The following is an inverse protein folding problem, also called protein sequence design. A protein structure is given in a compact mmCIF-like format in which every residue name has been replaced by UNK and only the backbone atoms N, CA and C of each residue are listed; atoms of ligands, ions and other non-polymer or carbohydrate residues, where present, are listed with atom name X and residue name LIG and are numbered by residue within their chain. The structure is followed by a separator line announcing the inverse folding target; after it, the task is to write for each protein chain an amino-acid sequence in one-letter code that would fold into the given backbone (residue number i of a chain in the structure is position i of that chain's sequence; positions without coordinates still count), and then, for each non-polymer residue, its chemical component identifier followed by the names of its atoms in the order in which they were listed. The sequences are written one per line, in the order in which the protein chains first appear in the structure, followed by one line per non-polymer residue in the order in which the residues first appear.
data_IF_348877293897
#
_entry.id   IF_348877293897
#
_cell.length_a   1.000
_cell.length_b   1.000
_cell.length_c   1.000
_cell.angle_alpha   90.00
_cell.angle_beta   90.00
_cell.angle_gamma   90.00
#
_symmetry.space_group_name_H-M   'P 1'
#
loop_
_entity.id
_entity.type
_entity.pdbx_description
1 polymer ?
#
# COMPACT_ATOMS: atom_id res chain seq x y z
N UNK A 1 5.21 -8.87 14.55
CA UNK A 1 6.19 -7.79 13.54
C UNK A 1 5.03 -6.66 13.75
N UNK A 2 5.30 -5.44 13.60
CA UNK A 2 4.44 -4.21 13.61
C UNK A 2 4.88 -3.74 12.00
N UNK A 3 3.38 -3.69 10.94
CA UNK A 3 3.37 -3.35 10.04
C UNK A 3 2.50 -2.13 9.70
N UNK A 4 3.70 -1.41 8.89
CA UNK A 4 2.33 -0.32 7.90
C UNK A 4 1.75 -0.68 6.81
N UNK A 5 0.47 -0.86 6.53
CA UNK A 5 -0.08 -0.92 4.84
C UNK A 5 -0.65 0.27 4.03
N UNK A 6 -0.36 0.90 2.90
CA UNK A 6 -0.83 2.25 2.33
C UNK A 6 -1.81 2.01 1.38
N UNK A 7 -2.78 2.14 1.28
CA UNK A 7 -4.13 1.50 0.29
C UNK A 7 -5.05 2.44 0.16
N UNK A 8 -5.21 2.42 -1.77
CA UNK A 8 -6.09 3.35 -2.24
C UNK A 8 -5.43 4.41 -3.42
N UNK A 9 -6.43 5.17 -4.19
CA UNK A 9 -5.18 6.20 -4.70
C UNK A 9 -5.79 7.40 -4.10
N UNK A 10 -4.80 8.54 -4.15
CA UNK A 10 -4.98 9.07 -4.09
C UNK A 10 -5.86 10.60 -4.87
N UNK A 11 -6.45 11.68 -4.35
CA UNK A 11 -7.22 13.06 -5.36
C UNK A 11 -6.18 14.01 -5.11
N UNK A 12 -6.77 14.47 -5.74
CA UNK A 12 -6.19 16.12 -6.05
C UNK A 12 -7.08 17.02 -6.42
N UNK A 13 -7.70 17.84 -5.58
CA UNK A 13 -8.80 18.91 -6.24
C UNK A 13 -8.49 19.51 -7.41
N UNK A 14 -9.37 19.60 -8.14
CA UNK A 14 -9.38 20.54 -9.60
C UNK A 14 -10.18 21.67 -9.18
N UNK A 15 -11.34 22.00 -8.27
CA UNK A 15 -12.49 22.94 -8.17
C UNK A 15 -13.09 22.51 -6.92
N UNK A 16 -13.86 23.13 -6.50
CA UNK A 16 -14.92 22.72 -5.41
C UNK A 16 -15.64 21.13 -5.44
N UNK A 17 -15.88 20.91 -6.67
CA UNK A 17 -16.68 20.17 -6.85
C UNK A 17 -16.08 18.94 -7.97
N UNK A 18 -15.12 18.76 -8.42
CA UNK A 18 -13.67 17.61 -8.92
C UNK A 18 -12.88 17.86 -8.60
N UNK A 19 -11.98 16.02 -8.71
CA UNK A 19 -10.68 16.15 -8.46
C UNK A 19 -9.80 14.99 -9.39
N UNK A 20 -8.59 15.15 -9.42
CA UNK A 20 -7.91 14.37 -10.29
C UNK A 20 -8.12 13.24 -9.18
N UNK A 21 -8.14 12.06 -9.55
CA UNK A 21 -7.92 10.72 -8.80
C UNK A 21 -7.12 9.15 -9.69
N UNK A 22 -6.04 8.99 -8.90
CA UNK A 22 -5.60 7.85 -9.43
C UNK A 22 -6.50 6.49 -9.00
N UNK A 23 -6.13 5.36 -10.50
CA UNK A 23 -6.92 4.15 -10.20
C UNK A 23 -6.27 3.63 -9.24
N UNK A 24 -6.78 3.29 -8.37
CA UNK A 24 -6.95 2.24 -7.28
C UNK A 24 -7.19 1.90 -6.50
N UNK A 25 -8.24 0.58 -6.20
CA UNK A 25 -9.65 0.07 -5.28
C UNK A 25 -9.01 0.04 -4.08
N UNK A 26 -7.97 -0.25 -3.17
CA UNK A 26 -6.78 -0.54 -2.61
C UNK A 26 -7.07 -1.91 -2.16
N UNK A 27 -8.00 -2.91 -2.93
CA UNK A 27 -7.67 -4.24 -2.61
C UNK A 27 -6.73 -5.21 -2.35
N UNK A 28 -5.76 -4.90 -3.49
CA UNK A 28 -4.60 -5.69 -3.16
C UNK A 28 -3.76 -5.57 -1.74
N UNK A 29 -3.66 -3.95 -1.29
CA UNK A 29 -3.87 -3.50 0.14
C UNK A 29 -4.23 -4.28 1.09
N UNK A 30 -5.52 -3.94 1.02
CA UNK A 30 -6.72 -4.56 2.00
C UNK A 30 -6.00 -6.31 2.15
N UNK A 31 -5.56 -6.89 1.41
CA UNK A 31 -5.27 -8.77 1.06
C UNK A 31 -4.23 -8.56 1.53
N UNK A 32 -3.19 -7.97 1.39
CA UNK A 32 -1.70 -7.46 2.16
C UNK A 32 -1.91 -7.79 3.33
N UNK A 33 -2.55 -6.60 4.65
CA UNK A 33 -2.99 -5.79 5.24
C UNK A 33 -3.48 -7.27 6.40
N UNK A 34 -4.78 -8.29 5.70
CA UNK A 34 -5.02 -9.45 6.06
C UNK A 34 -4.01 -10.52 6.14
N UNK A 35 -3.46 -10.84 5.35
CA UNK A 35 -2.32 -11.48 5.09
C UNK A 35 -1.00 -11.07 6.31
N UNK A 36 -0.37 -10.39 6.88
CA UNK A 36 0.25 -9.77 7.56
C UNK A 36 -0.47 -10.60 9.17
N UNK A 37 -1.97 -9.65 9.50
CA UNK A 37 -2.69 -10.15 10.40
C UNK A 37 -3.06 -11.55 10.40
N UNK A 38 -2.90 -12.79 9.40
CA UNK A 38 -2.55 -14.05 9.76
C UNK A 38 -1.60 -14.57 9.89
N UNK A 39 -0.39 -13.76 10.08
CA UNK A 39 0.99 -14.05 10.40
C UNK A 39 1.46 -13.22 12.25
N UNK A 40 0.38 -12.76 12.48
CA UNK A 40 0.04 -12.53 13.86
C UNK A 40 0.95 -11.14 13.76
N UNK A 41 1.29 -10.19 12.81
CA UNK A 41 1.18 -9.15 12.79
C UNK A 41 0.51 -8.13 12.92
N UNK A 42 1.06 -6.42 13.88
CA UNK A 42 0.28 -5.90 14.14
C UNK A 42 0.16 -4.78 13.14
N UNK A 43 -1.37 -4.14 12.58
CA UNK A 43 -0.89 -4.01 11.28
C UNK A 43 -1.80 -2.12 11.15
N UNK A 44 -0.98 -1.22 10.39
CA UNK A 44 -1.39 0.47 10.67
C UNK A 44 -1.81 0.44 9.25
N UNK A 45 -3.10 0.28 8.89
CA UNK A 45 -3.38 0.17 7.32
C UNK A 45 -3.96 2.28 7.39
N UNK A 46 -3.35 2.45 6.45
CA UNK A 46 -3.36 3.83 6.11
C UNK A 46 -4.59 3.77 5.25
N UNK A 47 -5.35 4.53 4.24
CA UNK A 47 -6.10 4.46 3.60
C UNK A 47 -7.12 5.63 3.39
N UNK A 48 -7.13 5.82 1.74
CA UNK A 48 -7.90 7.07 1.05
C UNK A 48 -9.22 6.68 1.94
N UNK A 49 -10.53 7.55 1.26
CA UNK A 49 -11.94 7.37 2.03
C UNK A 49 -12.56 6.30 1.07
N UNK A 50 -11.88 6.58 -0.43
CA UNK A 50 -12.56 5.14 -1.57
C UNK A 50 -11.91 3.90 -1.38
N UNK A 51 -10.88 3.24 -0.40
CA UNK A 51 -10.23 1.66 -0.27
C UNK A 51 -11.34 0.74 -0.12
N UNK A 52 -11.08 -0.18 -0.50
CA UNK A 52 -11.61 -1.13 -0.44
C UNK A 52 -10.58 -1.19 1.25
N UNK A 53 -11.33 -2.22 2.11
CA UNK A 53 -10.39 -2.41 3.59
C UNK A 53 -10.30 -3.36 3.55
N UNK A 54 -9.66 -3.94 4.83
CA UNK A 54 -9.96 -5.50 4.90
C UNK A 54 -10.74 -6.18 5.86
N UNK A 55 -11.27 -7.07 5.83
CA UNK A 55 -12.75 -7.95 6.01
C UNK A 55 -13.50 -6.87 5.62
N UNK A 56 -13.85 -5.71 5.86
CA UNK A 56 -14.66 -5.11 5.74
C UNK A 56 -15.02 -5.04 3.77
N UNK A 57 -14.62 -5.30 3.05
CA UNK A 57 -14.83 -5.73 1.29
C UNK A 57 -15.58 -7.06 1.20
N UNK A 58 -15.19 -7.83 2.45
CA UNK A 58 -16.32 -9.27 2.39
C UNK A 58 -17.21 -9.23 3.10
N UNK A 59 -17.41 -8.37 4.30
CA UNK A 59 -18.22 -8.27 4.82
C UNK A 59 -19.86 -7.90 4.16
N UNK A 60 -19.62 -7.64 3.05
CA UNK A 60 -20.98 -6.86 1.89
C UNK A 60 -21.97 -8.49 1.81
N UNK A 61 -23.00 -8.08 2.27
CA UNK A 61 -24.22 -8.95 2.06
C UNK A 61 -24.72 -8.99 0.77
N UNK A 62 -24.52 -10.46 0.22
CA UNK A 62 -25.19 -10.76 -1.14
C UNK A 62 -26.72 -10.40 -1.43
N UNK A 63 -27.46 -9.41 -1.77
CA UNK A 63 -28.63 -9.45 -2.22
C UNK A 63 -29.53 -9.98 -2.73
N UNK A 64 -28.63 -10.89 -3.50
CA UNK A 64 -29.50 -11.67 -4.66
C UNK A 64 -28.90 -13.28 -4.34
N UNK A 65 -28.28 -13.80 -3.44
CA UNK A 65 -28.05 -15.18 -2.69
C UNK A 65 -29.33 -15.96 -3.15
N UNK A 66 -29.16 -17.26 -3.56
CA UNK A 66 -30.34 -17.81 -3.76
C UNK A 66 -29.95 -18.85 -2.46
N UNK A 67 -28.96 -18.65 -1.56
CA UNK A 67 -28.73 -19.52 -0.32
C UNK A 67 -28.56 -18.18 0.79
N UNK A 68 -29.66 -18.26 1.22
CA UNK A 68 -29.55 -17.49 2.61
C UNK A 68 -28.31 -18.38 3.44
N UNK A 69 -28.44 -19.18 4.04
CA UNK A 69 -27.99 -20.19 4.76
C UNK A 69 -26.59 -20.52 4.99
N UNK A 70 -25.80 -20.38 3.54
CA UNK A 70 -24.78 -20.09 3.21
C UNK A 70 -24.15 -19.22 3.57
N UNK A 71 -24.68 -17.81 2.93
CA UNK A 71 -24.39 -16.45 2.85
C UNK A 71 -24.40 -16.15 4.48
N UNK A 72 -25.18 -16.31 5.72
CA UNK A 72 -25.37 -16.48 7.01
C UNK A 72 -23.49 -16.69 7.61
N UNK A 73 -23.44 -18.11 7.03
CA UNK A 73 -22.07 -18.82 7.66
C UNK A 73 -21.28 -18.35 7.08
N UNK A 74 -21.10 -17.49 5.66
CA UNK A 74 -19.68 -17.39 5.43
C UNK A 74 -19.38 -15.63 5.85
N UNK A 75 -20.60 -15.18 6.41
CA UNK A 75 -20.84 -13.95 7.32
C UNK A 75 -20.32 -14.09 8.82
N UNK A 76 -20.53 -15.08 9.12
CA UNK A 76 -20.56 -15.59 10.54
C UNK A 76 -19.23 -16.28 10.70
N UNK A 77 -18.30 -16.79 9.80
CA UNK A 77 -17.41 -17.23 9.36
C UNK A 77 -16.39 -15.73 9.43
N UNK A 78 -16.74 -15.09 9.00
CA UNK A 78 -15.93 -13.78 8.35
C UNK A 78 -15.70 -13.13 9.98
N UNK A 79 -16.78 -12.65 10.43
CA UNK A 79 -16.94 -12.25 11.83
C UNK A 79 -15.78 -12.47 13.12
N UNK A 80 -16.05 -14.00 12.84
CA UNK A 80 -14.70 -14.67 14.15
C UNK A 80 -13.42 -14.54 13.62
N UNK A 81 -13.13 -14.92 12.36
CA UNK A 81 -11.69 -14.08 11.79
C UNK A 81 -11.48 -13.09 12.21
N UNK A 82 -12.31 -12.06 11.81
CA UNK A 82 -12.03 -10.07 11.82
C UNK A 82 -12.11 -10.08 13.85
N UNK A 83 -13.08 -10.88 14.55
CA UNK A 83 -12.49 -10.51 16.47
C UNK A 83 -11.46 -11.47 16.56
N UNK A 84 -10.42 -12.40 15.80
CA UNK A 84 -9.43 -12.75 16.25
C UNK A 84 -8.34 -11.76 16.43
N UNK A 85 -8.58 -11.32 15.17
CA UNK A 85 -7.28 -10.61 14.96
C UNK A 85 -7.72 -8.82 15.16
N UNK A 86 -8.93 -7.78 15.71
CA UNK A 86 -9.39 -7.13 16.04
C UNK A 86 -8.49 -6.21 16.81
N UNK A 87 -7.83 -6.60 17.92
CA UNK A 87 -7.32 -5.72 18.36
C UNK A 87 -5.60 -5.36 17.47
N UNK A 88 -5.33 -6.33 16.60
CA UNK A 88 -4.10 -5.79 16.23
C UNK A 88 -4.44 -5.43 14.41
N UNK A 89 -5.67 -4.76 13.94
CA UNK A 89 -5.72 -4.15 13.46
C UNK A 89 -6.09 -2.47 13.53
N UNK A 90 -5.24 -1.77 13.08
CA UNK A 90 -4.92 -0.21 13.63
C UNK A 90 -5.54 0.40 11.82
N UNK A 91 -6.98 0.68 11.67
CA UNK A 91 -7.16 1.77 10.57
C UNK A 91 -6.56 2.97 10.83
N UNK A 92 -6.22 3.58 9.66
CA UNK A 92 -6.01 5.27 9.67
C UNK A 92 -6.42 5.75 8.44
N UNK A 93 -7.92 6.58 8.61
CA UNK A 93 -7.96 6.76 7.50
C UNK A 93 -7.84 8.41 6.90
N UNK A 94 -7.36 8.35 5.70
CA UNK A 94 -7.41 9.31 5.11
C UNK A 94 -8.80 10.46 5.49
N UNK A 95 -8.87 11.76 5.65
CA UNK A 95 -10.33 12.60 5.24
C UNK A 95 -10.70 12.94 3.67
N UNK A 96 -9.65 13.12 2.69
CA UNK A 96 -9.94 13.76 1.72
C UNK A 96 -9.13 12.53 0.84
N UNK A 97 -7.77 11.81 1.51
CA UNK A 97 -6.72 11.31 0.44
C UNK A 97 -6.11 12.26 -0.30
N UNK A 98 -5.39 13.49 -0.03
CA UNK A 98 -4.54 13.94 -0.93
C UNK A 98 -3.35 13.58 -0.29
N UNK A 99 -1.90 13.75 -1.41
CA UNK A 99 -1.01 13.10 -1.47
C UNK A 99 -0.16 13.74 0.22
N UNK A 100 -0.39 15.25 0.33
CA UNK A 100 -0.16 15.77 1.19
C UNK A 100 -0.55 15.01 2.95
N UNK A 101 -2.11 14.74 3.11
CA UNK A 101 -2.40 14.24 4.24
C UNK A 101 -1.95 12.81 4.23
N UNK A 102 -1.89 12.17 2.96
CA UNK A 102 -1.16 10.33 3.61
C UNK A 102 0.44 11.06 3.51
N UNK A 103 1.38 11.81 3.63
CA UNK A 103 2.87 12.24 4.04
C UNK A 103 2.65 12.71 5.00
N UNK A 104 2.17 13.35 5.73
CA UNK A 104 1.44 13.66 7.23
C UNK A 104 1.38 12.36 8.11
N UNK A 105 0.27 11.62 7.67
CA UNK A 105 -0.25 10.69 8.20
C UNK A 105 0.73 9.23 8.18
N UNK A 106 1.44 9.13 7.16
CA UNK A 106 2.64 8.19 7.19
C UNK A 106 3.57 8.20 8.15
N UNK A 107 4.62 9.83 7.78
CA UNK A 107 5.61 10.43 8.61
C UNK A 107 5.14 10.55 10.34
N UNK A 108 3.56 10.81 10.68
CA UNK A 108 3.15 10.29 12.09
C UNK A 108 3.25 8.79 12.63
N UNK A 109 2.87 7.72 11.73
CA UNK A 109 3.05 6.74 12.13
C UNK A 109 4.50 6.06 12.44
N UNK A 110 5.15 6.07 11.40
CA UNK A 110 6.34 5.67 11.28
C UNK A 110 7.76 6.21 12.21
N UNK A 111 6.35 7.63 13.04
CA UNK A 111 7.87 8.23 14.29
C UNK A 111 7.10 7.70 15.85
N UNK A 112 5.69 7.60 15.53
CA UNK A 112 5.04 7.40 16.52
C UNK A 112 5.30 5.50 16.98
N UNK A 113 5.28 4.97 16.10
CA UNK A 113 5.45 3.60 16.29
C UNK A 113 6.37 3.07 15.63
N UNK A 114 6.64 1.68 16.31
CA UNK A 114 7.97 0.96 15.96
C UNK A 114 7.70 0.35 14.97
N UNK A 115 7.43 0.92 13.45
CA UNK A 115 7.50 -0.20 12.58
C UNK A 115 8.69 -1.07 11.82
N UNK A 116 8.32 -2.04 11.75
CA UNK A 116 9.18 -3.21 11.63
C UNK A 116 9.20 -3.17 9.63
N UNK A 117 8.03 -3.16 9.14
CA UNK A 117 7.76 -3.56 8.11
C UNK A 117 6.81 -2.58 6.86
N UNK A 118 7.14 -1.86 5.83
CA UNK A 118 6.21 -0.95 5.17
C UNK A 118 6.28 -1.44 3.89
N UNK A 119 4.67 -1.53 3.39
CA UNK A 119 4.20 -1.92 2.25
C UNK A 119 3.39 -0.29 1.75
N UNK A 120 4.07 0.34 0.34
CA UNK A 120 3.91 1.46 0.18
C UNK A 120 2.69 1.03 -1.16
N UNK A 121 1.43 0.51 -1.10
CA UNK A 121 0.90 -0.09 -2.03
C UNK A 121 -0.26 0.99 -2.72
N UNK A 122 -0.28 2.61 -2.04
CA UNK A 122 -1.03 3.40 -2.32
C UNK A 122 -0.70 4.06 -3.59
N UNK A 123 -1.49 4.43 -4.11
CA UNK A 123 -1.65 4.65 -5.79
C UNK A 123 -1.17 6.23 -5.60
N UNK A 124 -0.09 6.72 -5.33
CA UNK A 124 -0.01 8.38 -4.90
C UNK A 124 -0.09 9.18 -6.06
N UNK A 125 -0.44 10.43 -6.43
CA UNK A 125 -0.11 10.80 -7.70
C UNK A 125 0.97 11.96 -8.07
N UNK A 126 1.38 12.03 -9.00
CA UNK A 126 2.98 12.57 -9.42
C UNK A 126 2.14 13.42 -9.66
N UNK A 127 1.36 14.30 -10.26
CA UNK A 127 1.36 15.70 -10.24
C UNK A 127 -0.07 15.78 -9.55
N UNK A 128 -0.33 17.23 -9.21
CA UNK A 128 -1.61 17.87 -8.33
C UNK A 128 -2.22 18.80 -9.44
N UNK A 129 -3.43 19.12 -9.43
CA UNK A 129 -3.79 20.72 -9.93
C UNK A 129 -3.41 21.71 -9.14
N UNK A 130 -3.38 23.13 -9.49
CA UNK A 130 -3.46 23.76 -8.56
C UNK A 130 -5.17 24.45 -8.09
N UNK A 131 -5.68 24.23 -7.02
CA UNK A 131 -7.12 24.39 -7.03
C UNK A 131 -8.13 25.72 -7.54
N UNK A 132 -8.34 25.74 -8.11
CA UNK A 132 -9.22 26.86 -8.15
C UNK A 132 -10.72 27.23 -7.54
N UNK A 133 -11.19 28.29 -6.60
CA UNK A 133 -12.02 28.01 -5.62
C UNK A 133 -13.57 28.23 -6.82
N UNK A 134 -14.60 27.75 -6.34
CA UNK A 134 -15.84 27.77 -7.12
C UNK A 134 -15.83 26.27 -7.85
N UNK A 135 -16.91 26.19 -8.75
CA UNK A 135 -17.19 25.78 -9.48
C UNK A 135 -16.67 25.97 -11.11
N UNK A 136 -16.05 25.20 -11.42
CA UNK A 136 -15.73 25.47 -12.68
C UNK A 136 -17.21 25.70 -13.79
N UNK A 137 -17.58 26.40 -14.41
CA UNK A 137 -18.73 26.65 -15.34
C UNK A 137 -18.50 25.46 -16.37
N UNK A 138 -19.53 24.79 -16.21
CA UNK A 138 -20.03 23.30 -17.40
C UNK A 138 -20.20 23.84 -19.02
N UNK A 139 -20.11 25.61 -19.20
CA UNK A 139 -20.63 26.04 -20.48
C UNK A 139 -19.47 26.19 -21.72
N UNK A 140 -18.44 26.06 -20.46
CA UNK A 140 -16.84 26.02 -21.11
C UNK A 140 -16.77 25.42 -22.15
N UNK A 141 -16.36 25.68 -23.52
CA UNK A 141 -15.77 25.21 -24.38
C UNK A 141 -14.45 24.18 -24.53
N UNK A 142 -13.91 24.26 -23.59
CA UNK A 142 -12.51 24.02 -23.14
C UNK A 142 -12.31 24.20 -21.40
N UNK A 143 -11.75 23.38 -21.06
CA UNK A 143 -11.07 23.68 -19.64
C UNK A 143 -9.60 23.08 -19.04
N UNK A 144 -8.27 24.02 -19.13
CA UNK A 144 -7.41 23.68 -19.15
C UNK A 144 -7.01 23.43 -17.67
N UNK A 145 -6.42 21.94 -17.08
CA UNK A 145 -5.96 22.01 -15.97
C UNK A 145 -4.60 22.34 -15.80
N UNK A 146 -3.81 23.29 -15.20
CA UNK A 146 -2.18 23.15 -15.13
C UNK A 146 -2.23 22.38 -13.71
N UNK A 147 -1.17 21.42 -13.32
CA UNK A 147 -0.73 20.62 -12.62
C UNK A 147 0.49 20.89 -12.01
N UNK A 148 0.86 20.39 -11.25
CA UNK A 148 2.87 20.41 -10.74
C UNK A 148 3.06 19.23 -10.12
N UNK A 149 4.14 18.66 -10.16
CA UNK A 149 4.92 17.61 -9.81
C UNK A 149 4.76 17.83 -8.10
N UNK A 150 4.39 16.34 -7.94
CA UNK A 150 4.32 16.28 -6.20
C UNK A 150 5.71 15.44 -5.77
N UNK A 151 5.79 16.16 -4.06
CA UNK A 151 6.70 15.29 -3.71
C UNK A 151 7.00 13.63 -3.27
N UNK A 152 7.71 13.16 -4.21
CA UNK A 152 8.00 11.22 -3.63
C UNK A 152 7.93 11.14 -2.32
N UNK A 153 6.34 10.95 -1.79
CA UNK A 153 6.40 10.66 -0.28
C UNK A 153 7.43 9.68 0.09
N UNK A 154 7.35 8.67 -0.74
CA UNK A 154 8.34 7.49 -0.49
C UNK A 154 9.78 7.49 -0.40
N UNK A 155 10.24 8.69 -0.54
CA UNK A 155 11.69 8.88 -0.66
C UNK A 155 12.10 9.35 0.64
N UNK A 156 10.94 10.21 1.61
CA UNK A 156 10.93 10.32 2.27
C UNK A 156 11.04 9.70 4.19
N UNK A 157 10.79 8.20 3.20
CA UNK A 157 10.36 7.53 4.70
C UNK A 157 11.70 6.67 5.49
N UNK A 158 13.14 6.67 4.67
CA UNK A 158 14.22 6.61 5.49
C UNK A 158 14.47 7.16 6.06
N UNK A 159 14.12 8.36 5.84
CA UNK A 159 14.33 9.87 7.08
C UNK A 159 13.85 9.59 8.26
N UNK A 160 12.44 9.79 8.07
CA UNK A 160 11.90 9.19 9.39
C UNK A 160 12.00 7.80 10.25
N UNK A 161 12.30 6.51 9.14
CA UNK A 161 12.33 5.17 9.46
C UNK A 161 13.44 4.61 8.91
N UNK A 162 14.34 4.86 9.11
CA UNK A 162 16.19 4.35 8.80
C UNK A 162 16.05 3.07 8.57
N UNK A 163 15.67 2.16 9.40
CA UNK A 163 15.84 0.60 9.78
C UNK A 163 14.65 0.16 9.05
N UNK A 164 13.89 0.71 9.10
CA UNK A 164 12.24 0.12 8.43
C UNK A 164 12.31 -0.97 7.17
N UNK A 165 11.54 -2.35 6.83
CA UNK A 165 11.93 -2.69 5.43
C UNK A 165 10.87 -2.30 4.82
N UNK A 166 11.52 -1.73 4.02
CA UNK A 166 10.45 -0.61 2.92
C UNK A 166 10.35 -1.65 1.52
N UNK A 167 8.66 -1.42 1.56
CA UNK A 167 8.28 -2.29 0.26
C UNK A 167 8.04 -1.56 -0.85
N UNK A 168 8.68 -0.70 -1.80
CA UNK A 168 7.69 0.08 -2.66
C UNK A 168 7.06 -0.51 -3.68
N UNK A 169 6.03 -0.09 -4.41
CA UNK A 169 5.18 -0.49 -5.59
C UNK A 169 5.42 0.12 -6.86
N UNK A 170 5.36 -0.55 -8.14
CA UNK A 170 5.77 -0.18 -9.24
C UNK A 170 4.81 -0.64 -10.06
N UNK A 171 3.78 0.15 -11.00
CA UNK A 171 2.82 -0.30 -11.64
C UNK A 171 2.95 0.32 -13.40
N UNK A 172 3.47 -0.47 -14.23
CA UNK A 172 3.08 -0.10 -15.56
C UNK A 172 2.21 -1.01 -16.16
N UNK A 173 2.30 -0.23 -17.24
CA UNK A 173 1.08 -0.65 -18.49
C UNK A 173 1.68 -0.86 -19.84
N UNK A 174 1.25 -2.12 -20.52
CA UNK A 174 2.09 -2.51 -21.84
C UNK A 174 3.25 -2.38 -22.34
N UNK A 175 4.16 -2.78 -21.12
CA UNK A 175 5.63 -3.03 -21.03
C UNK A 175 6.39 -4.33 -21.40
N UNK A 176 7.22 -4.53 -21.88
CA UNK A 176 8.09 -5.53 -22.11
C UNK A 176 8.46 -6.02 -20.63
N UNK A 177 8.53 -7.21 -19.59
CA UNK A 177 9.38 -7.48 -18.76
C UNK A 177 10.26 -7.22 -18.46
N UNK A 178 11.47 -7.20 -19.47
CA UNK A 178 12.98 -6.58 -18.66
C UNK A 178 12.35 -5.06 -19.07
N UNK A 179 11.74 -4.20 -19.34
CA UNK A 179 11.69 -2.84 -19.15
C UNK A 179 10.73 -2.69 -17.49
N UNK A 180 9.75 -3.72 -17.37
CA UNK A 180 9.39 -3.27 -15.94
C UNK A 180 10.36 -4.05 -14.81
N UNK A 181 11.14 -4.56 -14.76
CA UNK A 181 12.00 -5.36 -14.00
C UNK A 181 13.08 -3.95 -13.78
N UNK A 182 13.88 -3.75 -15.70
CA UNK A 182 14.69 -2.38 -14.83
C UNK A 182 14.23 -1.12 -14.48
N UNK A 183 13.00 -0.84 -14.60
CA UNK A 183 12.06 0.26 -14.16
C UNK A 183 11.85 0.14 -12.82
N UNK A 184 11.69 -1.46 -12.49
CA UNK A 184 11.52 -1.45 -10.51
C UNK A 184 12.58 -1.24 -9.65
N UNK A 185 13.84 -1.93 -10.43
CA UNK A 185 15.08 -1.82 -10.02
C UNK A 185 15.60 -0.24 -10.06
N UNK A 186 15.00 0.81 -10.69
CA UNK A 186 16.00 1.77 -11.04
C UNK A 186 14.89 2.57 -10.10
N UNK A 187 13.44 2.38 -9.53
CA UNK A 187 12.79 2.87 -8.52
C UNK A 187 13.01 2.44 -6.88
N UNK A 188 13.56 0.76 -6.52
CA UNK A 188 14.01 0.68 -5.69
C UNK A 188 14.84 1.49 -5.15
N UNK A 189 16.42 1.99 -6.05
CA UNK A 189 17.58 2.49 -5.91
C UNK A 189 16.92 4.10 -5.53
N UNK A 190 16.00 4.35 -6.10
CA UNK A 190 15.83 6.26 -6.23
C UNK A 190 15.30 6.29 -5.27
N UNK A 191 14.49 4.91 -4.26
CA UNK A 191 13.46 5.23 -3.58
C UNK A 191 14.27 5.12 -1.94
N UNK A 192 15.35 4.26 -2.13
CA UNK A 192 15.99 3.49 -0.97
C UNK A 192 15.19 2.60 -0.40
N UNK A 193 14.19 1.75 -1.48
CA UNK A 193 13.30 0.77 -0.79
C UNK A 193 14.22 -0.20 -0.66
N UNK A 194 13.86 -1.51 0.04
CA UNK A 194 14.60 -2.95 0.10
C UNK A 194 14.05 -3.62 -1.35
N UNK A 195 12.75 -3.38 -1.44
CA UNK A 195 11.61 -4.31 -2.25
C UNK A 195 11.23 -3.14 -3.37
N UNK A 196 11.01 -3.60 -4.18
CA UNK A 196 9.71 -3.18 -5.40
C UNK A 196 9.42 -4.30 -5.89
N UNK A 197 7.92 -4.11 -5.79
CA UNK A 197 7.22 -4.94 -6.19
C UNK A 197 6.81 -4.08 -7.27
N UNK A 198 6.77 -5.35 -8.31
CA UNK A 198 6.81 -4.57 -9.67
C UNK A 198 5.23 -5.16 -10.31
N UNK A 199 4.29 -4.39 -11.14
CA UNK A 199 3.18 -5.54 -11.92
C UNK A 199 2.68 -4.91 -12.87
N UNK A 200 2.25 -5.46 -14.01
CA UNK A 200 1.73 -4.71 -15.28
C UNK A 200 0.22 -4.61 -15.03
N UNK A 201 -0.57 -3.38 -15.92
CA UNK A 201 -1.88 -3.25 -15.35
C UNK A 201 -2.49 -4.24 -17.02
N UNK A 202 -1.91 -4.54 -17.76
CA UNK A 202 -2.17 -4.92 -18.44
C UNK A 202 -2.88 -6.73 -18.01
N UNK A 203 -1.78 -7.25 -17.30
CA UNK A 203 -2.24 -8.44 -17.07
C UNK A 203 -2.94 -8.44 -15.69
N UNK A 204 -3.25 -7.37 -14.80
CA UNK A 204 -4.16 -7.59 -14.13
C UNK A 204 -5.73 -7.47 -14.51
N UNK A 205 -5.62 -7.13 -15.71
CA UNK A 205 -6.96 -6.92 -16.74
C UNK A 205 -7.39 -7.98 -17.20
N UNK A 206 -6.18 -8.57 -17.44
CA UNK A 206 -6.32 -10.28 -18.02
C UNK A 206 -6.89 -11.17 -16.78
N UNK A 207 -6.84 -10.51 -15.08
CA UNK A 207 -7.44 -11.31 -14.41
C UNK A 207 -5.88 -12.30 -13.64
N UNK A 208 -4.72 -12.07 -14.46
CA UNK A 208 -3.86 -12.41 -14.28
C UNK A 208 -2.80 -11.64 -13.18
N UNK A 209 -3.29 -11.23 -12.13
CA UNK A 209 -2.22 -10.52 -10.90
C UNK A 209 -0.88 -11.72 -10.83
N UNK A 210 -0.12 -11.42 -11.84
CA UNK A 210 1.59 -11.44 -11.47
C UNK A 210 2.17 -10.42 -10.84
N UNK A 211 3.15 -10.91 -9.68
CA UNK A 211 3.89 -9.77 -9.60
C UNK A 211 5.77 -10.15 -9.48
N UNK A 212 6.36 -9.26 -10.09
CA UNK A 212 7.77 -8.88 -9.85
C UNK A 212 8.36 -8.76 -8.44
N UNK A 213 9.14 -8.94 -7.89
CA UNK A 213 10.31 -8.98 -6.36
C UNK A 213 11.40 -8.36 -7.11
N UNK A 214 11.83 -7.34 -7.02
CA UNK A 214 12.70 -6.50 -7.52
C UNK A 214 13.61 -6.39 -6.35
N UNK A 215 15.19 -6.60 -6.05
CA UNK A 215 15.65 -6.15 -5.27
C UNK A 215 17.39 -5.81 -5.58
N UNK A 216 17.62 -4.79 -5.13
CA UNK A 216 19.01 -4.53 -6.39
C UNK A 216 20.21 -5.44 -5.80
N UNK A 217 21.13 -5.69 -6.47
CA UNK A 217 21.78 -6.76 -6.65
C UNK A 217 21.58 -8.06 -6.24
N UNK A 218 20.16 -8.17 -6.84
CA UNK A 218 19.65 -10.15 -6.41
C UNK A 218 19.09 -9.77 -7.63
N UNK A 219 18.73 -11.17 -8.48
CA UNK A 219 17.75 -12.04 -9.57
C UNK A 219 16.78 -11.14 -8.57
N UNK A 220 15.56 -11.02 -9.78
CA UNK A 220 14.13 -10.95 -9.95
C UNK A 220 13.23 -12.35 -9.67
N UNK A 221 12.43 -12.28 -8.29
CA UNK A 221 11.37 -13.58 -8.08
C UNK A 221 9.79 -13.47 -8.78
N UNK A 222 9.55 -14.26 -9.27
CA UNK A 222 8.16 -13.79 -9.58
C UNK A 222 7.29 -14.77 -9.02
N UNK A 223 5.99 -14.07 -8.73
CA UNK A 223 5.03 -14.87 -8.16
C UNK A 223 3.90 -14.57 -8.89
N UNK A 224 3.49 -15.72 -9.32
CA UNK A 224 2.28 -15.85 -10.17
C UNK A 224 1.05 -15.66 -9.50
N UNK A 225 -0.10 -15.52 -10.58
CA UNK A 225 -1.12 -15.23 -9.76
C UNK A 225 -1.89 -15.88 -9.14
N UNK A 226 -3.03 -15.80 -8.36
CA UNK A 226 -3.52 -17.11 -7.59
C UNK A 226 -4.57 -16.52 -6.31
N UNK A 227 -5.19 -17.16 -5.39
CA UNK A 227 -5.90 -16.82 -4.27
C UNK A 227 -5.29 -16.24 -3.59
N UNK A 228 -3.78 -17.08 -3.23
CA UNK A 228 -3.01 -17.13 -2.05
C UNK A 228 -1.35 -16.09 -2.74
N UNK A 229 -1.96 -15.04 -3.70
CA UNK A 229 -0.69 -14.28 -3.69
C UNK A 229 -0.16 -13.27 -2.64
N UNK A 230 -1.36 -12.52 -1.76
CA UNK A 230 -0.73 -11.47 -0.63
C UNK A 230 -0.20 -12.14 0.30
N UNK A 231 -0.67 -13.45 0.72
CA UNK A 231 0.06 -14.72 1.40
C UNK A 231 1.33 -14.78 1.28
N UNK A 232 1.68 -15.16 0.01
CA UNK A 232 2.99 -15.62 -0.72
C UNK A 232 3.89 -14.63 -0.63
N UNK A 233 3.07 -13.29 -1.03
CA UNK A 233 4.22 -11.97 -0.63
C UNK A 233 4.14 -11.67 0.71
N UNK A 234 3.43 -11.63 1.81
CA UNK A 234 3.71 -11.52 2.92
C UNK A 234 4.76 -12.61 3.13
N UNK A 235 4.43 -13.52 3.25
CA UNK A 235 6.10 -14.66 3.76
C UNK A 235 6.89 -14.03 3.47
N UNK A 236 6.96 -13.89 1.81
CA UNK A 236 8.31 -13.66 1.22
C UNK A 236 8.95 -12.60 1.60
N UNK A 237 8.31 -11.69 1.95
CA UNK A 237 9.01 -10.12 2.55
C UNK A 237 9.22 -10.36 4.17
N UNK A 238 8.09 -10.57 4.80
CA UNK A 238 8.57 -11.51 6.39
C UNK A 238 9.95 -12.15 6.76
N UNK A 239 10.56 -13.14 5.60
CA UNK A 239 11.77 -13.53 6.06
C UNK A 239 12.51 -12.96 5.33
N UNK A 240 12.51 -12.21 3.69
CA UNK A 240 13.55 -10.82 4.15
C UNK A 240 13.94 -9.67 4.95
N UNK A 241 13.12 -9.32 5.64
CA UNK A 241 12.95 -8.68 6.84
C UNK A 241 13.48 -9.18 7.65
N UNK A 242 13.47 -10.53 8.41
CA UNK A 242 14.15 -11.01 9.50
C UNK A 242 15.77 -10.98 9.13
N UNK A 243 15.70 -11.39 8.07
CA UNK A 243 17.35 -11.64 7.13
C UNK A 243 18.12 -10.65 7.48
N UNK A 244 17.44 -9.19 6.88
CA UNK A 244 18.07 -8.20 6.91
C UNK A 244 18.11 -7.38 8.42
N UNK A 245 17.48 -7.53 9.37
CA UNK A 245 17.68 -8.15 10.68
C UNK A 245 18.77 -8.12 11.20
N UNK A 246 19.12 -10.00 10.98
CA UNK A 246 20.20 -10.52 11.61
C UNK A 246 21.49 -9.91 10.84
N UNK A 247 21.23 -9.47 9.81
CA UNK A 247 22.76 -9.30 9.42
C UNK A 247 22.86 -7.90 9.43
N UNK A 248 22.09 -7.23 10.28
CA UNK A 248 22.63 -5.29 10.56
C UNK A 248 22.25 -5.47 12.07
N UNK A 249 22.84 -5.99 13.24
CA UNK A 249 22.14 -6.00 14.47
C UNK A 249 22.62 -4.82 15.28
N UNK A 250 21.78 -4.34 16.33
CA UNK A 250 21.34 -3.05 16.86
C UNK A 250 23.08 -3.16 17.47
N UNK A 251 23.42 -1.85 17.29
CA UNK A 251 24.30 -1.83 18.91
C UNK A 251 24.03 -2.16 20.01
N UNK A 252 24.22 -2.95 20.86
CA UNK A 252 24.05 -3.03 22.07
C UNK A 252 24.06 -1.89 22.99
N UNK A 253 22.82 -1.32 24.04
CA UNK A 253 22.73 -0.52 25.06
C UNK A 253 23.88 -0.97 25.67
N UNK A 254 25.20 -0.36 25.80
CA UNK A 254 26.11 -0.95 27.15
C UNK A 254 25.28 -0.39 28.22
N UNK A 255 24.83 -1.28 28.89
CA UNK A 255 24.42 -0.72 30.74
C UNK A 255 25.87 0.30 30.83
N UNK A 256 25.62 1.83 31.13
CA UNK A 256 26.80 2.26 32.21
C UNK A 256 26.03 1.83 33.37
N UNK A 257 26.98 0.97 33.92
CA UNK A 257 26.70 0.57 35.48
C UNK A 257 28.38 1.12 35.79
N UNK A 258 28.51 1.81 35.99
CA UNK A 258 30.25 2.35 36.90
C UNK A 258 30.36 3.53 36.76
N UNK A 259 30.53 4.70 37.51
CA UNK A 259 31.00 5.85 37.36
C UNK A 259 30.25 6.97 38.23
#
# INVERSE_FOLDING_TARGET
MNVVVTGGGTIAPIDDVRHLANVSSGRFSAMIAEACLKHGASVWHIHTPAAQLPYKRQAQFDLNTTDPEAEQARLAALQREWRSVADQLHLVPLAEGTVAEYAASLERVLRNQSIDVAFLAMAVSDFEPRPIPGKLNSQAESIIIHALRTPKVIRSVRDWSPRLFLVGFKLLSRVPLPDLLAEAEAACLANRADLTVANDLQTLRDGQHTVHLVRPEHPPETLQSGGTLADRLVDRVFALAEQRRTTTPHPSVRNAVDG
#
